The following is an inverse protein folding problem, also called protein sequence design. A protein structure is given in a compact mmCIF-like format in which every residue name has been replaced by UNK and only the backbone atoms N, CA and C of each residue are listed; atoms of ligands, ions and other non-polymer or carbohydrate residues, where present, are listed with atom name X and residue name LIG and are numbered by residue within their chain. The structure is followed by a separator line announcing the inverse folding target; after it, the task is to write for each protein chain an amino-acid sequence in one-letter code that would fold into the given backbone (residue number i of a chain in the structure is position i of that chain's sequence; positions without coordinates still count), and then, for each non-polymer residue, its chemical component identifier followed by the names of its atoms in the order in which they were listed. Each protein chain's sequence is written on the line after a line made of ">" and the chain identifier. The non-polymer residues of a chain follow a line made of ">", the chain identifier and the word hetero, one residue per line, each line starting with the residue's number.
data_IF_230433546978
#
_entry.id   IF_230433546978
#
_cell.length_a   1.000
_cell.length_b   1.000
_cell.length_c   1.000
_cell.angle_alpha   90.00
_cell.angle_beta   90.00
_cell.angle_gamma   90.00
#
_symmetry.space_group_name_H-M   'P 1'
#
loop_
_entity.id
_entity.type
_entity.pdbx_description
1 polymer ?
#
# COMPACT_ATOMS: atom_id res chain seq x y z
N UNK A 1 -15.67 -3.54 -42.51
CA UNK A 1 -14.38 -4.17 -41.13
C UNK A 1 -15.44 -5.03 -41.32
N UNK A 2 -15.11 -6.73 -41.17
CA UNK A 2 -16.06 -7.55 -40.83
C UNK A 2 -16.55 -7.38 -39.02
N UNK A 3 -17.58 -7.79 -38.98
CA UNK A 3 -17.85 -8.08 -37.54
C UNK A 3 -18.13 -9.48 -37.11
N UNK A 4 -17.72 -9.62 -35.61
CA UNK A 4 -17.73 -10.85 -35.22
C UNK A 4 -18.96 -11.26 -35.86
N UNK A 5 -20.51 -10.96 -35.56
CA UNK A 5 -21.74 -11.60 -36.05
C UNK A 5 -21.69 -12.56 -37.19
N UNK A 6 -20.86 -12.19 -38.23
CA UNK A 6 -20.93 -12.73 -39.57
C UNK A 6 -19.66 -13.73 -39.45
N UNK A 7 -18.96 -14.24 -38.36
CA UNK A 7 -18.09 -15.59 -38.50
C UNK A 7 -19.17 -16.63 -37.46
N UNK A 8 -18.90 -17.83 -37.64
CA UNK A 8 -19.28 -18.95 -36.73
C UNK A 8 -18.40 -19.15 -35.70
N UNK A 9 -17.50 -18.48 -35.12
CA UNK A 9 -16.65 -18.31 -34.16
C UNK A 9 -15.65 -17.22 -34.02
N UNK A 10 -16.06 -16.60 -32.96
CA UNK A 10 -14.96 -15.44 -32.70
C UNK A 10 -14.21 -16.29 -31.83
N UNK A 11 -12.96 -15.62 -32.08
CA UNK A 11 -11.61 -15.54 -31.25
C UNK A 11 -10.99 -15.04 -30.82
N UNK A 12 -10.55 -14.79 -29.17
CA UNK A 12 -9.42 -13.78 -29.39
C UNK A 12 -7.98 -13.89 -29.38
N UNK A 13 -6.97 -12.89 -29.69
CA UNK A 13 -5.69 -12.86 -30.55
C UNK A 13 -4.72 -13.66 -29.39
N UNK A 14 -5.03 -13.20 -28.21
CA UNK A 14 -4.09 -13.80 -27.53
C UNK A 14 -5.06 -13.89 -26.10
N UNK A 15 -4.27 -14.60 -25.08
CA UNK A 15 -5.18 -14.56 -23.29
C UNK A 15 -5.09 -13.50 -22.97
N UNK A 16 -6.31 -12.92 -22.76
CA UNK A 16 -6.80 -11.20 -21.78
C UNK A 16 -5.75 -11.19 -20.51
N UNK A 17 -5.54 -10.30 -20.52
CA UNK A 17 -4.55 -9.39 -19.75
C UNK A 17 -5.42 -8.79 -18.33
N UNK A 18 -4.64 -8.98 -17.19
CA UNK A 18 -5.27 -8.95 -15.95
C UNK A 18 -4.23 -8.00 -15.60
N UNK A 19 -4.99 -6.38 -14.59
CA UNK A 19 -4.32 -5.48 -13.92
C UNK A 19 -4.98 -5.57 -12.55
N UNK A 20 -4.41 -5.79 -11.71
CA UNK A 20 -4.56 -5.72 -10.28
C UNK A 20 -4.00 -4.64 -9.44
N UNK A 21 -4.56 -3.56 -9.38
CA UNK A 21 -4.55 -1.87 -9.08
C UNK A 21 -5.20 -2.28 -7.00
N UNK A 22 -4.70 -1.06 -6.09
CA UNK A 22 -5.09 -0.68 -5.01
C UNK A 22 -6.99 -0.36 -5.40
N UNK A 23 -7.33 -0.18 -6.17
CA UNK A 23 -8.74 0.26 -6.35
C UNK A 23 -9.58 -0.23 -7.17
N UNK A 24 -9.38 -0.99 -8.03
CA UNK A 24 -9.60 -1.99 -8.74
C UNK A 24 -9.42 -3.41 -9.88
N UNK A 25 -9.91 -4.17 -9.69
CA UNK A 25 -9.22 -5.33 -10.83
C UNK A 25 -9.67 -5.28 -11.97
N UNK A 26 -8.96 -5.18 -13.18
CA UNK A 26 -9.30 -5.01 -15.04
C UNK A 26 -9.32 -6.27 -15.10
N UNK A 27 -9.74 -6.74 -16.39
CA UNK A 27 -9.26 -7.56 -17.46
C UNK A 27 -9.41 -7.11 -18.93
N UNK A 28 -8.77 -7.64 -19.35
CA UNK A 28 -8.53 -6.98 -20.94
C UNK A 28 -8.34 -7.93 -21.88
N UNK A 29 -9.57 -8.20 -22.82
CA UNK A 29 -9.02 -9.16 -23.72
C UNK A 29 -8.82 -8.24 -25.20
N UNK A 30 -7.93 -8.77 -26.21
CA UNK A 30 -7.94 -8.29 -27.46
C UNK A 30 -8.61 -9.50 -28.63
N UNK A 31 -9.80 -8.78 -29.53
CA UNK A 31 -10.79 -9.69 -30.35
C UNK A 31 -9.66 -9.29 -31.14
N UNK A 32 -9.99 -10.91 -32.52
CA UNK A 32 -9.66 -10.15 -34.23
C UNK A 32 -10.49 -9.10 -34.94
N UNK A 33 -11.95 -9.15 -34.26
CA UNK A 33 -12.69 -8.57 -34.74
C UNK A 33 -13.52 -7.63 -33.96
N UNK A 34 -14.44 -6.45 -34.14
CA UNK A 34 -15.40 -5.94 -33.10
C UNK A 34 -16.04 -6.84 -31.82
N UNK A 35 -15.80 -6.45 -30.99
CA UNK A 35 -16.35 -7.42 -30.01
C UNK A 35 -17.71 -6.86 -29.56
N UNK A 36 -18.67 -7.20 -29.65
CA UNK A 36 -20.21 -7.10 -29.15
C UNK A 36 -20.58 -8.50 -28.24
N UNK A 37 -21.21 -8.07 -27.28
CA UNK A 37 -21.44 -8.65 -26.37
C UNK A 37 -21.50 -8.47 -24.66
N UNK A 38 -21.20 -9.68 -24.08
CA UNK A 38 -21.52 -9.16 -22.09
C UNK A 38 -19.86 -9.37 -21.34
N UNK A 39 -19.26 -8.93 -20.77
CA UNK A 39 -17.93 -9.26 -19.89
C UNK A 39 -18.52 -9.29 -18.79
N UNK A 40 -18.83 -10.24 -17.73
CA UNK A 40 -19.32 -10.27 -16.96
C UNK A 40 -18.71 -11.36 -15.32
N UNK A 41 -18.67 -11.26 -14.58
CA UNK A 41 -17.86 -12.62 -13.25
C UNK A 41 -19.22 -13.32 -13.08
N UNK A 42 -18.62 -14.44 -13.64
CA UNK A 42 -19.77 -15.97 -12.90
C UNK A 42 -20.57 -15.68 -12.44
N UNK A 43 -21.89 -16.12 -12.07
CA UNK A 43 -23.00 -16.35 -11.42
C UNK A 43 -23.13 -14.93 -11.27
N UNK A 44 -22.49 -13.83 -11.72
CA UNK A 44 -23.16 -12.58 -10.91
C UNK A 44 -23.49 -11.59 -11.98
N UNK A 45 -23.60 -11.94 -13.44
CA UNK A 45 -24.03 -11.34 -14.68
C UNK A 45 -25.05 -10.19 -14.34
N UNK A 46 -26.00 -10.53 -13.34
CA UNK A 46 -27.49 -9.58 -13.18
C UNK A 46 -27.41 -8.93 -11.83
N UNK A 47 -26.29 -8.40 -11.19
CA UNK A 47 -25.98 -7.56 -10.02
C UNK A 47 -25.77 -6.58 -11.29
N UNK A 48 -25.74 -5.40 -10.48
CA UNK A 48 -25.24 -4.14 -11.39
C UNK A 48 -24.08 -4.00 -10.80
N UNK A 49 -23.05 -3.79 -11.66
CA UNK A 49 -21.51 -3.15 -11.59
C UNK A 49 -20.66 -4.41 -11.94
N UNK A 50 -21.52 -5.85 -11.72
CA UNK A 50 -21.01 -6.79 -11.92
C UNK A 50 -20.45 -7.51 -13.43
N UNK A 51 -21.13 -6.60 -14.51
CA UNK A 51 -21.07 -6.79 -16.40
C UNK A 51 -20.54 -5.56 -16.63
N UNK A 52 -20.28 -5.78 -17.37
CA UNK A 52 -20.15 -4.50 -19.10
C UNK A 52 -20.76 -5.16 -20.38
N UNK A 53 -21.92 -4.33 -20.88
CA UNK A 53 -21.78 -4.66 -21.89
C UNK A 53 -21.36 -3.85 -23.35
N UNK A 54 -20.77 -4.52 -24.60
CA UNK A 54 -20.51 -4.13 -25.40
C UNK A 54 -21.40 -4.60 -27.23
N UNK A 55 -21.50 -3.15 -27.46
CA UNK A 55 -22.24 -2.75 -28.77
C UNK A 55 -21.15 -2.55 -29.98
N UNK A 56 -21.87 -3.02 -31.49
CA UNK A 56 -20.93 -3.19 -32.15
C UNK A 56 -20.40 -1.53 -33.05
N UNK A 57 -21.77 -0.28 -31.92
CA UNK A 57 -21.35 0.56 -32.09
C UNK A 57 -20.26 1.21 -31.25
N UNK A 58 -19.58 0.69 -30.15
CA UNK A 58 -18.73 0.80 -29.53
C UNK A 58 -17.11 0.78 -30.00
N UNK A 59 -17.08 -0.13 -31.04
CA UNK A 59 -16.01 -0.15 -31.92
C UNK A 59 -14.85 -0.79 -31.37
N UNK A 60 -14.95 -1.42 -30.49
CA UNK A 60 -14.15 -1.92 -29.68
C UNK A 60 -13.58 -3.33 -30.09
N UNK A 61 -12.04 -3.34 -30.42
CA UNK A 61 -11.50 -4.90 -30.72
C UNK A 61 -10.59 -5.08 -28.91
N UNK A 62 -10.81 -4.26 -28.03
CA UNK A 62 -10.18 -4.36 -26.65
C UNK A 62 -11.40 -4.42 -25.64
N UNK A 63 -12.27 -5.02 -26.02
CA UNK A 63 -13.29 -5.14 -24.82
C UNK A 63 -12.19 -5.25 -23.39
N UNK A 64 -13.22 -4.24 -22.12
CA UNK A 64 -12.45 -4.13 -20.97
C UNK A 64 -13.70 -4.05 -19.79
N UNK A 65 -13.28 -5.30 -18.81
CA UNK A 65 -14.19 -4.74 -17.77
C UNK A 65 -12.97 -4.73 -16.23
N UNK A 66 -13.59 -3.71 -15.35
CA UNK A 66 -13.00 -3.67 -13.83
C UNK A 66 -14.18 -3.48 -13.11
N UNK A 67 -13.89 -4.37 -11.70
CA UNK A 67 -14.39 -4.48 -10.57
C UNK A 67 -13.60 -3.74 -9.81
N UNK A 68 -14.14 -2.47 -8.89
CA UNK A 68 -13.92 -1.53 -7.87
C UNK A 68 -14.00 -2.86 -6.63
N UNK A 69 -12.60 -2.28 -5.95
CA UNK A 69 -12.04 -3.35 -4.78
C UNK A 69 -13.31 -3.38 -3.59
N UNK A 70 -13.78 -2.10 -3.54
CA UNK A 70 -15.27 -1.79 -2.51
C UNK A 70 -16.45 -2.92 -3.47
N UNK A 71 -16.26 -3.59 -4.10
CA UNK A 71 -17.23 -3.68 -4.67
C UNK A 71 -17.26 -5.42 -4.55
N UNK A 72 -16.14 -5.98 -4.22
CA UNK A 72 -15.98 -7.19 -4.34
C UNK A 72 -16.85 -8.26 -4.08
N UNK A 73 -17.38 -8.37 -2.31
CA UNK A 73 -18.50 -8.98 -2.42
C UNK A 73 -20.04 -8.54 -3.11
N UNK A 74 -20.16 -7.94 -3.35
CA UNK A 74 -21.54 -7.81 -4.78
C UNK A 74 -21.18 -8.39 -5.34
N UNK A 75 -20.18 -8.78 -6.28
CA UNK A 75 -19.51 -9.59 -7.50
C UNK A 75 -19.06 -11.13 -6.88
N UNK A 76 -19.32 -11.30 -5.76
CA UNK A 76 -19.02 -12.47 -5.35
C UNK A 76 -17.51 -12.91 -5.66
N UNK A 77 -16.47 -11.20 -5.67
CA UNK A 77 -15.47 -12.63 -5.88
C UNK A 77 -14.94 -13.05 -4.41
N UNK A 78 -13.85 -14.16 -4.48
CA UNK A 78 -13.49 -14.80 -3.13
C UNK A 78 -12.23 -14.07 -2.58
N UNK A 79 -12.53 -14.14 -1.47
CA UNK A 79 -10.83 -13.70 -0.74
C UNK A 79 -10.47 -14.76 -0.05
N UNK A 80 -9.41 -14.45 -0.23
CA UNK A 80 -8.93 -15.92 0.53
C UNK A 80 -7.52 -15.14 1.19
N UNK A 81 -7.02 -15.65 2.39
CA UNK A 81 -5.75 -15.47 2.48
C UNK A 81 -4.57 -16.75 3.02
N UNK A 82 -3.24 -16.63 2.75
CA UNK A 82 -2.91 -17.32 2.55
C UNK A 82 -1.67 -17.46 4.12
N UNK A 83 -2.18 -18.67 4.74
CA UNK A 83 -1.58 -18.73 6.35
C UNK A 83 -0.05 -18.82 6.16
N UNK A 84 0.56 -18.93 5.29
CA UNK A 84 1.86 -18.79 5.33
C UNK A 84 2.73 -17.91 5.04
N UNK A 85 2.23 -17.42 3.93
CA UNK A 85 2.87 -16.16 3.42
C UNK A 85 2.36 -14.74 3.81
N UNK A 86 1.00 -14.87 4.51
CA UNK A 86 0.57 -13.74 5.36
C UNK A 86 -0.60 -12.91 4.12
N UNK A 87 -0.36 -13.39 2.73
CA UNK A 87 -0.99 -12.63 1.60
C UNK A 87 -2.23 -12.48 1.12
N UNK A 88 -2.97 -11.45 1.02
CA UNK A 88 -4.25 -11.73 0.36
C UNK A 88 -4.56 -11.82 -1.40
N UNK A 89 -5.10 -13.01 -1.15
CA UNK A 89 -5.47 -14.21 -2.53
C UNK A 89 -7.09 -13.51 -3.00
N UNK A 90 -7.24 -12.56 -4.06
CA UNK A 90 -8.88 -12.43 -4.82
C UNK A 90 -8.79 -13.06 -5.86
N UNK A 91 -9.54 -14.36 -5.74
CA UNK A 91 -10.22 -14.95 -6.80
C UNK A 91 -11.47 -14.42 -7.72
N UNK A 92 -11.26 -14.78 -8.50
CA UNK A 92 -12.79 -14.58 -9.65
C UNK A 92 -12.86 -15.20 -10.89
N UNK A 93 -13.78 -15.62 -11.63
CA UNK A 93 -13.95 -15.67 -12.97
C UNK A 93 -14.53 -15.27 -13.90
N UNK A 94 -14.09 -14.37 -14.48
CA UNK A 94 -14.64 -13.62 -15.78
C UNK A 94 -15.26 -14.23 -16.65
N UNK A 95 -15.90 -14.03 -17.76
CA UNK A 95 -16.75 -15.09 -18.39
C UNK A 95 -16.85 -13.22 -19.76
N UNK A 96 -16.30 -13.76 -20.35
CA UNK A 96 -16.37 -13.12 -21.76
C UNK A 96 -17.48 -13.70 -22.56
N UNK A 97 -18.77 -13.13 -22.57
CA UNK A 97 -19.48 -13.53 -24.04
C UNK A 97 -19.76 -13.07 -25.24
N UNK A 98 -19.96 -14.00 -26.40
CA UNK A 98 -19.93 -13.19 -27.67
C UNK A 98 -21.29 -12.64 -28.40
N UNK A 99 -22.27 -12.61 -27.19
CA UNK A 99 -23.77 -12.39 -27.58
C UNK A 99 -24.01 -12.28 -26.13
N UNK A 100 -25.39 -10.82 -26.87
CA UNK A 100 -25.86 -10.20 -25.65
C UNK A 100 -26.33 -10.64 -24.57
N UNK A 101 -27.67 -11.69 -25.13
CA UNK A 101 -28.24 -12.50 -24.35
C UNK A 101 -27.97 -14.02 -23.96
N UNK A 102 -27.06 -14.45 -24.59
CA UNK A 102 -26.84 -16.52 -24.53
C UNK A 102 -25.56 -16.44 -24.19
N UNK A 103 -25.14 -17.41 -23.63
CA UNK A 103 -23.62 -18.22 -23.45
C UNK A 103 -23.69 -19.26 -24.79
N UNK A 104 -22.83 -18.76 -25.37
CA UNK A 104 -22.38 -19.63 -26.80
C UNK A 104 -21.27 -20.53 -26.81
N UNK A 105 -20.87 -21.31 -27.48
CA UNK A 105 -19.94 -22.01 -27.38
C UNK A 105 -18.58 -21.39 -27.68
N UNK A 106 -18.74 -20.35 -28.26
CA UNK A 106 -17.51 -19.08 -28.37
C UNK A 106 -17.07 -18.36 -26.95
N UNK A 107 -17.85 -18.80 -25.81
CA UNK A 107 -17.59 -18.01 -24.75
C UNK A 107 -16.68 -18.43 -24.13
N UNK A 108 -15.88 -17.73 -23.34
CA UNK A 108 -14.47 -18.12 -22.57
C UNK A 108 -14.46 -17.66 -21.18
N UNK A 109 -14.27 -18.33 -20.80
CA UNK A 109 -14.33 -18.06 -19.05
C UNK A 109 -12.61 -17.89 -18.61
N UNK A 110 -12.41 -16.72 -17.71
CA UNK A 110 -10.78 -16.65 -17.21
C UNK A 110 -10.95 -17.02 -15.72
N UNK A 111 -9.87 -17.93 -14.95
CA UNK A 111 -9.94 -17.49 -13.94
C UNK A 111 -8.81 -16.67 -13.30
N UNK A 112 -9.06 -15.64 -12.47
CA UNK A 112 -8.37 -14.51 -12.16
C UNK A 112 -8.01 -14.55 -11.10
N UNK A 113 -6.62 -14.18 -10.51
CA UNK A 113 -6.31 -14.76 -9.30
C UNK A 113 -5.61 -13.56 -8.76
N UNK A 114 -5.41 -12.59 -8.41
CA UNK A 114 -4.83 -11.35 -7.73
C UNK A 114 -4.19 -11.32 -6.51
N UNK A 115 -3.09 -11.27 -5.91
CA UNK A 115 -2.17 -11.55 -5.05
C UNK A 115 -1.44 -10.27 -4.68
N UNK A 116 -1.90 -9.79 -3.12
CA UNK A 116 -1.53 -8.52 -2.39
C UNK A 116 -0.67 -8.62 -1.30
N UNK A 117 0.52 -8.35 -1.50
CA UNK A 117 1.53 -8.10 -0.56
C UNK A 117 1.56 -7.42 0.51
N UNK A 118 1.79 -7.80 1.90
CA UNK A 118 2.44 -7.29 2.82
C UNK A 118 3.53 -6.85 2.85
N UNK A 119 4.59 -5.98 2.63
CA UNK A 119 6.01 -5.48 2.89
C UNK A 119 6.31 -4.69 4.34
N UNK A 120 7.40 -4.76 4.66
CA UNK A 120 8.36 -3.47 5.33
C UNK A 120 8.71 -2.63 4.39
N UNK A 121 8.54 -0.93 4.28
CA UNK A 121 9.23 -0.73 3.37
C UNK A 121 10.61 0.73 4.43
N UNK A 122 11.38 0.88 4.34
CA UNK A 122 12.10 2.15 4.59
C UNK A 122 11.63 2.94 4.02
N UNK A 123 11.92 4.54 4.81
CA UNK A 123 11.73 5.77 3.97
C UNK A 123 12.54 6.35 4.77
N UNK A 124 13.36 7.36 4.52
CA UNK A 124 14.13 9.03 5.19
C UNK A 124 14.60 10.05 4.61
N UNK A 125 14.54 10.82 5.70
CA UNK A 125 14.78 12.50 5.45
C UNK A 125 15.99 12.93 6.10
N UNK A 126 16.53 13.80 5.45
CA UNK A 126 17.86 14.30 5.98
C UNK A 126 17.29 15.81 5.89
N UNK A 127 18.04 16.42 7.31
CA UNK A 127 18.25 17.99 7.47
C UNK A 127 19.43 17.88 8.02
N UNK A 128 20.22 19.33 7.83
CA UNK A 128 20.86 20.20 8.34
C UNK A 128 20.85 21.44 9.68
N UNK A 129 21.92 21.29 10.39
CA UNK A 129 21.58 22.67 11.37
C UNK A 129 22.08 23.52 11.45
N UNK A 130 21.81 24.72 11.20
CA UNK A 130 22.44 26.35 11.44
C UNK A 130 23.60 26.30 12.57
N UNK A 131 24.70 25.90 11.66
CA UNK A 131 26.05 25.58 12.80
C UNK A 131 26.68 27.30 12.62
N UNK A 132 26.86 28.26 13.36
CA UNK A 132 27.57 29.15 13.68
C UNK A 132 29.12 29.24 13.94
N UNK A 133 29.46 28.59 12.55
CA UNK A 133 31.27 28.74 11.69
C UNK A 133 31.08 27.68 10.78
N UNK A 134 31.71 28.03 9.69
CA UNK A 134 31.96 27.98 8.42
C UNK A 134 33.26 26.92 9.13
N UNK A 135 33.67 25.63 7.94
CA UNK A 135 33.68 25.38 6.44
C UNK A 135 33.24 24.35 6.24
N UNK A 136 32.87 24.29 4.54
CA UNK A 136 33.06 23.28 3.59
C UNK A 136 33.62 21.92 4.13
N UNK A 137 33.69 20.81 3.61
CA UNK A 137 33.04 19.83 2.52
C UNK A 137 32.87 18.57 2.72
N UNK A 138 31.94 17.54 1.32
CA UNK A 138 32.72 17.10 1.00
C UNK A 138 31.27 15.32 0.47
N UNK A 139 31.26 15.49 -0.60
CA UNK A 139 30.45 14.54 -1.41
C UNK A 139 30.30 13.23 -1.21
N UNK A 140 29.24 12.38 -1.21
CA UNK A 140 29.29 11.37 -1.66
C UNK A 140 27.51 10.95 -2.60
N UNK A 141 27.99 9.91 -3.66
CA UNK A 141 26.64 9.53 -3.98
C UNK A 141 26.46 8.04 -4.46
N UNK A 142 24.85 8.00 -4.66
CA UNK A 142 24.24 6.68 -4.84
C UNK A 142 24.16 5.45 -3.42
N UNK A 143 23.09 4.90 -3.42
CA UNK A 143 22.75 3.51 -3.25
C UNK A 143 21.30 3.40 -4.07
N UNK A 144 21.28 2.21 -5.19
CA UNK A 144 20.12 1.94 -5.77
C UNK A 144 19.94 0.44 -4.99
N UNK A 145 18.76 0.02 -5.16
CA UNK A 145 18.39 -1.03 -3.91
C UNK A 145 17.13 -1.53 -5.69
N UNK A 146 17.85 -2.73 -6.44
CA UNK A 146 16.72 -3.39 -7.59
C UNK A 146 16.04 -4.40 -6.50
N UNK A 147 14.72 -4.87 -7.02
CA UNK A 147 13.89 -5.83 -6.47
C UNK A 147 13.64 -6.63 -8.10
N UNK A 148 13.82 -7.66 -7.99
CA UNK A 148 13.55 -8.70 -9.12
C UNK A 148 12.33 -9.43 -9.17
N UNK A 149 11.99 -8.96 -10.39
CA UNK A 149 10.34 -9.53 -11.23
C UNK A 149 10.34 -11.05 -11.26
N UNK A 150 9.30 -11.49 -10.21
CA UNK A 150 9.38 -13.38 -10.13
C UNK A 150 7.96 -13.20 -11.22
N UNK A 151 8.56 -14.06 -12.46
CA UNK A 151 7.26 -14.53 -13.46
C UNK A 151 7.06 -15.65 -12.84
N UNK A 152 5.98 -16.55 -13.13
CA UNK A 152 5.28 -17.89 -12.74
C UNK A 152 4.70 -17.85 -14.06
N UNK A 153 5.34 -18.87 -14.82
CA UNK A 153 4.10 -19.87 -15.99
C UNK A 153 3.75 -20.76 -15.41
N UNK A 154 2.36 -21.07 -15.49
CA UNK A 154 1.57 -22.17 -14.95
C UNK A 154 1.36 -22.67 -16.59
N UNK A 155 0.94 -24.43 -16.99
CA UNK A 155 0.26 -24.54 -18.09
C UNK A 155 -1.43 -25.42 -17.68
N UNK A 156 -2.20 -25.18 -18.66
CA UNK A 156 -3.28 -25.37 -18.79
C UNK A 156 -3.98 -26.91 -18.22
N UNK A 157 -5.23 -26.72 -17.59
CA UNK A 157 -6.41 -27.57 -18.50
C UNK A 157 -7.72 -27.17 -17.88
N UNK A 158 -9.24 -26.79 -18.76
CA UNK A 158 -10.55 -26.89 -18.22
C UNK A 158 -10.86 -25.22 -18.20
N UNK A 159 -10.09 -24.28 -17.44
CA UNK A 159 -10.04 -22.93 -17.70
C UNK A 159 -8.31 -22.15 -19.07
N UNK A 160 -8.88 -21.64 -19.77
CA UNK A 160 -7.67 -21.08 -20.22
C UNK A 160 -6.82 -20.82 -19.19
N UNK A 161 -6.00 -21.33 -18.78
CA UNK A 161 -5.08 -20.90 -17.43
C UNK A 161 -5.91 -20.28 -16.12
N UNK A 162 -5.30 -20.30 -15.13
CA UNK A 162 -5.20 -19.30 -14.41
C UNK A 162 -4.56 -18.01 -14.39
N UNK A 163 -5.67 -16.43 -14.46
CA UNK A 163 -4.35 -15.69 -15.19
C UNK A 163 -4.16 -14.83 -13.61
N UNK A 164 -3.27 -15.28 -13.12
CA UNK A 164 -2.33 -14.66 -11.89
C UNK A 164 -1.74 -12.99 -12.21
N UNK A 165 -2.05 -12.34 -11.01
CA UNK A 165 -1.39 -10.89 -11.34
C UNK A 165 -1.47 -10.57 -10.05
N UNK A 166 -0.09 -10.32 -9.89
CA UNK A 166 0.36 -9.42 -8.44
C UNK A 166 -0.02 -8.10 -8.40
N UNK A 167 -0.91 -7.57 -7.44
CA UNK A 167 -0.97 -6.18 -7.04
C UNK A 167 0.19 -5.34 -6.97
N UNK A 168 0.12 -3.79 -7.69
CA UNK A 168 1.21 -2.91 -7.30
C UNK A 168 1.37 -2.30 -5.61
N UNK A 169 2.58 -2.71 -5.45
CA UNK A 169 2.64 -2.29 -4.09
C UNK A 169 2.54 -0.40 -4.07
N UNK A 170 1.95 -0.02 -2.88
CA UNK A 170 1.57 1.67 -3.15
C UNK A 170 3.32 2.21 -2.13
N UNK A 171 3.55 3.13 -2.72
CA UNK A 171 5.01 4.30 -2.36
C UNK A 171 4.57 4.37 -1.19
N UNK A 172 5.25 4.99 -0.07
CA UNK A 172 5.21 5.82 0.81
C UNK A 172 6.42 6.97 1.08
N UNK A 173 6.09 8.06 1.65
CA UNK A 173 7.06 9.15 1.62
C UNK A 173 7.18 9.40 2.89
N UNK A 174 8.18 10.31 3.92
CA UNK A 174 8.09 10.74 4.99
C UNK A 174 8.63 12.23 4.34
N UNK A 175 8.13 12.83 5.04
CA UNK A 175 8.39 14.35 4.79
C UNK A 175 8.09 14.86 6.09
N UNK A 176 9.22 15.82 6.50
CA UNK A 176 9.83 17.05 7.84
C UNK A 176 9.55 18.02 7.34
N UNK A 177 8.51 18.70 7.96
CA UNK A 177 7.98 20.20 7.58
C UNK A 177 8.17 21.19 9.01
N UNK A 178 8.17 22.33 8.50
CA UNK A 178 8.61 23.59 9.79
C UNK A 178 6.98 23.52 10.45
N UNK A 179 6.77 23.92 11.56
CA UNK A 179 5.57 24.20 12.34
C UNK A 179 4.52 22.69 12.88
N UNK A 180 3.66 22.74 13.22
CA UNK A 180 2.64 22.05 13.91
C UNK A 180 1.79 21.69 13.04
N UNK A 181 1.27 21.81 11.91
CA UNK A 181 0.34 21.74 11.17
C UNK A 181 0.63 20.52 9.78
N UNK A 182 0.49 19.28 9.85
CA UNK A 182 -0.03 18.31 9.00
C UNK A 182 -0.14 18.43 7.48
N UNK A 183 0.84 19.60 6.98
CA UNK A 183 0.63 19.98 5.56
C UNK A 183 1.42 19.95 5.28
N UNK A 184 1.21 18.57 4.08
CA UNK A 184 2.06 18.06 2.80
C UNK A 184 2.57 18.97 1.64
N UNK A 185 1.63 20.16 1.53
CA UNK A 185 2.06 21.38 1.04
C UNK A 185 3.28 22.32 1.14
N UNK A 186 3.48 22.04 2.34
CA UNK A 186 4.80 22.57 2.97
C UNK A 186 6.01 22.16 2.24
N UNK A 187 7.56 23.01 1.92
CA UNK A 187 8.50 23.07 1.57
C UNK A 187 9.75 21.83 2.88
N UNK A 188 9.66 20.75 2.81
CA UNK A 188 10.41 20.33 3.38
C UNK A 188 11.43 21.14 4.12
N UNK A 189 11.47 20.93 5.52
CA UNK A 189 12.39 21.43 6.13
C UNK A 189 14.19 20.75 5.94
N UNK A 190 14.75 21.67 5.23
CA UNK A 190 16.31 21.34 4.39
C UNK A 190 17.29 21.51 6.28
N UNK A 191 16.86 23.13 6.78
CA UNK A 191 18.12 23.37 7.18
C UNK A 191 17.39 24.04 8.49
N UNK A 192 17.40 23.48 10.11
CA UNK A 192 17.18 23.93 11.11
C UNK A 192 17.82 24.02 12.44
N UNK A 193 17.31 24.85 13.24
CA UNK A 193 17.81 25.15 14.52
C UNK A 193 17.54 24.03 15.51
N UNK A 194 18.07 23.93 16.64
CA UNK A 194 18.02 23.04 17.66
C UNK A 194 17.27 23.85 18.54
N UNK A 195 15.24 22.74 18.95
CA UNK A 195 14.33 23.23 19.49
C UNK A 195 13.69 23.86 18.30
N UNK A 196 13.37 23.81 17.19
CA UNK A 196 12.81 24.47 15.95
C UNK A 196 11.52 23.27 16.15
N UNK A 197 10.11 23.94 16.00
CA UNK A 197 9.06 22.94 15.71
C UNK A 197 8.95 22.08 14.40
N UNK A 198 8.79 20.75 14.42
CA UNK A 198 8.66 20.18 13.19
C UNK A 198 7.53 19.50 13.20
N UNK A 199 7.09 18.78 12.22
CA UNK A 199 6.17 18.10 11.75
C UNK A 199 6.43 17.05 11.07
N UNK A 200 6.74 15.69 11.46
CA UNK A 200 6.85 14.51 10.65
C UNK A 200 5.31 14.23 10.01
N UNK A 201 5.70 14.01 8.71
CA UNK A 201 4.37 13.31 7.50
C UNK A 201 4.55 12.19 7.23
N UNK A 202 4.32 11.34 7.60
CA UNK A 202 4.24 9.41 6.61
C UNK A 202 3.03 9.67 6.09
N UNK A 203 3.28 9.51 4.09
CA UNK A 203 2.08 9.44 4.00
C UNK A 203 2.11 8.65 2.77
N UNK A 204 1.07 7.92 2.02
CA UNK A 204 0.94 7.24 0.61
C UNK A 204 0.77 8.09 -0.80
N UNK A 205 1.38 8.72 -1.56
CA UNK A 205 1.40 9.49 -2.59
C UNK A 205 0.06 9.27 -3.45
N UNK A 206 0.10 7.90 -3.56
CA UNK A 206 -1.24 7.25 -3.87
C UNK A 206 -2.26 6.46 -3.04
N UNK A 207 -3.27 6.98 -2.27
CA UNK A 207 -4.24 6.52 -1.55
C UNK A 207 -4.93 4.78 -1.98
N UNK A 208 -4.77 4.20 -1.18
CA UNK A 208 -5.75 2.86 -1.20
C UNK A 208 -6.69 2.69 -0.92
N UNK A 209 -7.69 2.22 -1.47
CA UNK A 209 -8.57 1.23 -0.28
C UNK A 209 -8.76 0.34 0.66
N UNK A 210 -7.51 -0.88 -0.25
CA UNK A 210 -7.17 -1.90 0.44
C UNK A 210 -6.10 -1.41 1.64
N UNK A 211 -4.90 -0.78 0.82
CA UNK A 211 -3.97 -0.90 1.58
C UNK A 211 -3.73 0.91 2.41
N UNK A 212 -3.16 0.28 3.78
CA UNK A 212 -2.50 1.44 4.57
C UNK A 212 -1.53 0.97 5.54
N UNK A 213 -0.58 1.76 5.96
CA UNK A 213 0.69 1.99 6.62
C UNK A 213 0.54 1.85 8.07
N UNK A 214 1.23 1.45 8.59
CA UNK A 214 2.16 1.60 10.06
C UNK A 214 3.74 1.84 10.28
N UNK A 215 3.36 3.13 11.22
CA UNK A 215 4.94 3.61 11.57
C UNK A 215 5.35 2.21 12.26
N UNK A 216 6.57 1.34 12.01
CA UNK A 216 6.72 0.27 12.63
C UNK A 216 8.17 0.94 14.26
N UNK A 217 9.23 1.37 13.32
CA UNK A 217 10.26 2.01 13.79
C UNK A 217 11.12 3.11 12.97
N UNK A 218 11.07 3.85 13.42
CA UNK A 218 12.00 4.89 13.02
C UNK A 218 13.50 5.70 14.36
N UNK A 219 14.53 5.45 13.34
CA UNK A 219 15.67 5.80 13.73
C UNK A 219 16.44 7.30 13.45
N UNK A 220 16.92 8.51 14.17
CA UNK A 220 18.10 9.06 13.93
C UNK A 220 19.24 8.77 13.86
N UNK A 221 19.64 9.01 12.91
CA UNK A 221 20.95 9.39 12.65
C UNK A 221 22.03 9.90 11.76
N UNK A 222 22.96 10.04 12.43
CA UNK A 222 24.20 11.19 12.12
C UNK A 222 25.22 10.55 10.92
N UNK A 223 25.88 11.47 10.67
CA UNK A 223 26.84 11.04 8.96
C UNK A 223 28.05 10.21 9.56
N UNK A 224 28.42 10.68 11.41
CA UNK A 224 29.72 9.50 11.63
C UNK A 224 29.21 8.22 12.37
N UNK A 225 27.79 7.73 11.76
CA UNK A 225 27.21 6.37 12.38
C UNK A 225 26.59 6.50 13.45
N UNK A 226 26.79 7.34 14.25
CA UNK A 226 25.95 7.37 15.82
C UNK A 226 24.44 7.17 15.41
N UNK A 227 23.13 6.01 15.68
CA UNK A 227 22.16 5.84 15.28
C UNK A 227 21.06 5.64 16.84
N UNK A 228 20.30 6.17 16.99
CA UNK A 228 19.38 5.58 18.33
C UNK A 228 17.98 5.76 17.50
N UNK A 229 17.14 4.86 18.61
CA UNK A 229 15.58 4.39 17.89
C UNK A 229 14.96 6.13 18.42
N UNK A 230 13.77 6.30 18.01
CA UNK A 230 13.01 7.61 18.41
C UNK A 230 11.99 6.65 18.24
N UNK A 231 11.42 5.82 17.65
CA UNK A 231 9.65 5.30 17.42
C UNK A 231 10.26 3.93 17.51
N UNK A 232 9.52 3.19 18.13
CA UNK A 232 9.28 1.99 18.27
C UNK A 232 7.72 1.68 18.45
N UNK A 233 7.33 0.70 17.52
CA UNK A 233 5.65 0.20 17.19
C UNK A 233 4.86 1.68 17.19
N UNK A 234 5.10 2.53 16.61
CA UNK A 234 4.17 3.54 16.66
C UNK A 234 4.19 4.38 18.14
N UNK A 235 4.81 3.87 19.10
CA UNK A 235 5.50 4.50 20.12
C UNK A 235 6.35 5.47 20.24
N UNK A 236 6.47 6.85 20.58
CA UNK A 236 7.84 7.48 20.81
C UNK A 236 8.32 6.86 21.75
N UNK A 237 9.53 6.80 21.95
CA UNK A 237 10.69 6.63 23.21
C UNK A 237 10.49 8.21 24.17
N UNK A 238 10.94 8.71 23.58
CA UNK A 238 10.45 10.32 24.36
C UNK A 238 9.87 11.42 23.66
N UNK A 239 8.14 11.30 24.06
CA UNK A 239 7.32 12.17 23.88
C UNK A 239 7.75 13.56 24.00
N UNK A 240 8.76 14.11 24.76
CA UNK A 240 9.13 15.59 24.65
C UNK A 240 10.20 15.82 23.50
N UNK A 241 10.77 15.02 22.50
CA UNK A 241 11.63 15.40 21.45
C UNK A 241 10.56 15.10 20.21
N UNK A 242 9.93 13.97 20.13
CA UNK A 242 9.45 13.92 19.44
C UNK A 242 7.35 13.00 20.02
N UNK A 243 6.51 13.26 19.22
CA UNK A 243 5.13 12.95 19.87
C UNK A 243 4.95 11.38 19.54
N UNK A 244 3.98 10.74 20.46
CA UNK A 244 3.37 9.13 19.80
C UNK A 244 2.88 9.79 18.33
N UNK A 245 3.05 8.56 17.26
CA UNK A 245 2.60 8.83 16.12
C UNK A 245 1.09 8.71 15.92
N UNK A 246 -0.03 9.72 15.67
CA UNK A 246 -0.77 9.64 15.05
C UNK A 246 -1.59 9.17 13.66
N UNK A 247 -2.60 8.72 13.55
CA UNK A 247 -2.76 8.20 12.27
C UNK A 247 -4.36 8.72 11.50
N UNK A 248 -4.29 8.78 10.30
CA UNK A 248 -6.00 9.23 9.56
C UNK A 248 -6.56 8.16 9.86
N UNK A 249 -8.28 8.05 9.53
CA UNK A 249 -8.85 7.66 9.65
C UNK A 249 -8.63 6.11 8.23
N UNK A 250 -7.97 6.75 7.20
CA UNK A 250 -7.83 6.33 5.74
C UNK A 250 -6.83 5.12 5.78
N UNK A 251 -5.98 5.68 7.20
CA UNK A 251 -4.33 4.75 7.45
C UNK A 251 -3.85 5.09 5.92
N UNK A 252 -3.75 5.80 5.84
CA UNK A 252 -2.71 6.38 4.26
C UNK A 252 -2.07 7.84 4.69
N UNK A 253 -2.14 8.61 5.72
CA UNK A 253 -0.91 9.13 6.35
C UNK A 253 -1.03 9.07 8.06
N UNK A 254 0.03 9.76 8.27
CA UNK A 254 0.52 9.73 9.82
C UNK A 254 1.17 10.80 10.19
N UNK A 255 1.25 11.45 11.13
CA UNK A 255 1.89 12.27 11.82
C UNK A 255 2.33 12.39 12.83
N UNK A 256 3.54 12.84 13.42
CA UNK A 256 3.66 13.09 14.67
C UNK A 256 4.90 14.61 14.83
N UNK A 257 4.19 15.22 15.94
CA UNK A 257 4.88 16.60 16.12
C UNK A 257 6.00 16.47 16.77
N UNK A 258 7.09 17.01 16.50
CA UNK A 258 8.83 17.10 17.52
C UNK A 258 9.49 18.62 17.48
N UNK A 259 10.27 18.46 18.32
CA UNK A 259 11.27 19.60 18.18
C UNK A 259 12.76 19.41 16.93
N UNK A 260 13.50 19.88 16.80
CA UNK A 260 14.28 19.55 15.79
C UNK A 260 15.52 19.00 17.21
N UNK A 261 16.33 18.39 16.83
CA UNK A 261 17.33 17.37 18.28
C UNK A 261 18.45 17.17 17.02
N UNK A 262 19.35 17.55 17.63
CA UNK A 262 21.28 16.58 16.94
C UNK A 262 21.57 16.18 18.36
N UNK A 263 22.65 15.39 17.42
CA UNK A 263 23.72 14.26 18.27
C UNK A 263 24.93 15.52 18.72
N UNK A 264 25.53 15.63 19.95
CA UNK A 264 26.57 16.57 19.72
C UNK A 264 27.47 16.79 18.98
N UNK A 265 28.13 17.42 18.47
CA UNK A 265 29.23 17.45 17.50
C UNK A 265 28.74 17.32 16.39
N UNK A 266 27.62 16.76 15.74
CA UNK A 266 26.48 16.49 14.30
C UNK A 266 26.00 17.60 13.97
N UNK A 267 26.70 18.46 12.61
CA UNK A 267 25.63 19.61 12.09
C UNK A 267 24.52 18.54 11.16
N UNK A 268 24.56 17.14 11.21
CA UNK A 268 23.40 16.19 10.16
C UNK A 268 22.81 15.55 10.71
N UNK A 269 21.72 15.43 10.42
CA UNK A 269 20.54 14.06 11.22
C UNK A 269 20.09 13.85 10.12
N UNK A 270 20.07 12.20 9.87
CA UNK A 270 18.54 11.32 8.76
C UNK A 270 17.59 10.78 9.76
N UNK A 271 16.44 10.82 9.48
CA UNK A 271 15.69 10.42 10.11
C UNK A 271 14.90 9.44 9.02
N UNK A 272 15.29 7.88 9.57
CA UNK A 272 14.85 6.82 8.94
C UNK A 272 14.10 6.20 9.82
N UNK A 273 13.15 5.61 9.00
CA UNK A 273 12.02 5.27 9.59
C UNK A 273 11.01 3.80 8.23
N UNK A 274 11.32 2.56 9.69
CA UNK A 274 10.24 1.26 8.52
C UNK A 274 9.44 1.45 8.87
N UNK A 275 8.34 1.50 7.42
CA UNK A 275 6.89 1.23 7.56
C UNK A 275 6.44 0.14 7.33
N UNK A 276 5.52 -0.24 7.64
CA UNK A 276 5.02 -1.86 7.66
C UNK A 276 3.62 -1.21 6.95
N UNK A 277 3.55 -1.99 6.10
CA UNK A 277 2.16 -1.51 3.96
C UNK A 277 1.23 -3.26 5.15
N UNK A 278 0.27 -2.88 5.58
CA UNK A 278 -1.01 -3.73 6.03
C UNK A 278 -2.12 -3.39 5.51
N UNK A 279 -3.32 -4.83 5.10
CA UNK A 279 -4.20 -4.58 4.58
C UNK A 279 -5.37 -3.88 5.77
N UNK A 280 -6.17 -3.08 4.80
CA UNK A 280 -7.28 -2.37 5.98
C UNK A 280 -8.47 -3.36 5.90
N UNK A 281 -9.04 -3.66 6.76
CA UNK A 281 -10.65 -3.91 6.97
C UNK A 281 -11.47 -3.62 6.18
N UNK A 282 -11.93 -3.96 5.38
CA UNK A 282 -13.52 -3.43 4.83
C UNK A 282 -14.67 -4.84 4.79
N UNK A 283 -15.60 -4.33 4.62
CA UNK A 283 -17.30 -5.28 5.24
C UNK A 283 -17.77 -6.04 4.69
N UNK A 284 -16.42 -6.42 3.81
CA UNK A 284 -16.89 -8.20 2.95
C UNK A 284 -15.70 -8.95 3.08
N UNK A 285 -14.66 -8.35 3.82
CA UNK A 285 -13.45 -9.34 3.95
C UNK A 285 -14.07 -10.64 5.01
N UNK A 286 -14.63 -11.92 4.73
CA UNK A 286 -14.84 -12.69 5.51
C UNK A 286 -13.61 -14.02 6.13
N UNK A 287 -13.41 -13.53 7.41
CA UNK A 287 -11.93 -14.41 8.00
C UNK A 287 -12.61 -15.90 8.64
N UNK A 288 -11.62 -16.55 7.52
CA UNK A 288 -11.35 -17.80 8.52
C UNK A 288 -10.57 -18.62 9.59
N UNK A 289 -10.17 -17.05 10.00
CA UNK A 289 -8.74 -17.24 10.57
C UNK A 289 -8.63 -15.94 11.72
N UNK A 290 -8.07 -16.24 12.86
CA UNK A 290 -8.17 -15.22 14.02
C UNK A 290 -6.76 -14.55 14.46
N UNK A 291 -5.40 -14.72 13.38
CA UNK A 291 -4.58 -14.37 13.54
C UNK A 291 -4.33 -12.89 12.27
N UNK A 292 -5.11 -12.03 12.34
CA UNK A 292 -4.93 -11.26 11.58
C UNK A 292 -4.42 -10.08 11.88
N UNK A 293 -2.86 -9.58 11.27
CA UNK A 293 -2.07 -8.40 11.23
C UNK A 293 -3.12 -7.36 10.16
N UNK A 294 -4.32 -7.02 10.21
CA UNK A 294 -4.67 -6.10 10.00
C UNK A 294 -4.00 -4.57 10.02
N UNK A 295 -3.79 -3.31 9.48
CA UNK A 295 -3.54 -2.19 10.46
C UNK A 295 -4.31 -2.30 11.57
N UNK A 296 -4.93 -2.86 12.10
CA UNK A 296 -5.19 -2.91 14.29
C UNK A 296 -4.14 -1.74 14.41
N UNK A 297 -4.60 -0.69 14.38
CA UNK A 297 -4.80 -0.19 15.78
C UNK A 297 -4.46 -0.60 16.97
N UNK A 298 -3.74 -1.83 17.13
CA UNK A 298 -4.29 -2.32 18.87
C UNK A 298 -5.38 -1.13 19.65
N UNK A 299 -6.77 -1.40 19.77
CA UNK A 299 -7.36 -0.31 20.86
C UNK A 299 -6.79 -1.18 22.23
N UNK A 300 -5.48 -0.46 22.54
CA UNK A 300 -4.45 -0.47 23.67
C UNK A 300 -5.33 -1.77 24.31
N UNK A 301 -4.35 -2.87 24.12
CA UNK A 301 -4.13 -4.17 25.23
C UNK A 301 -3.17 -4.39 25.84
N UNK A 302 -1.92 -3.04 26.22
CA UNK A 302 -0.89 -3.49 26.79
C UNK A 302 -0.56 -2.09 27.03
N UNK A 303 -1.04 -1.93 28.49
CA UNK A 303 -0.20 -0.59 28.86
C UNK A 303 1.73 -0.94 28.73
N UNK A 304 1.79 -0.48 27.70
CA UNK A 304 3.82 -0.46 27.77
C UNK A 304 3.97 0.98 28.52
N UNK A 305 4.46 0.67 29.76
CA UNK A 305 5.10 0.98 31.02
C UNK A 305 6.68 1.38 30.24
N UNK A 306 7.16 2.17 29.91
CA UNK A 306 8.62 2.19 29.44
C UNK A 306 8.96 2.76 30.68
N UNK A 307 9.96 1.83 31.72
CA UNK A 307 10.53 2.28 32.35
C UNK A 307 12.23 2.75 32.05
N UNK A 308 11.99 4.22 31.96
CA UNK A 308 13.24 4.52 31.60
C UNK A 308 13.87 4.86 32.74
N UNK A 309 15.65 4.10 33.24
CA UNK A 309 16.32 3.89 34.92
C UNK A 309 16.88 6.06 34.21
N UNK A 310 16.98 6.89 35.02
CA UNK A 310 17.26 7.61 35.02
C UNK A 310 18.18 7.59 36.51
N UNK A 311 19.78 7.31 36.45
CA UNK A 311 20.33 7.74 37.24
C UNK A 311 20.83 9.65 37.41
N UNK A 312 20.62 9.79 38.83
CA UNK A 312 21.17 11.55 38.94
C UNK A 312 21.01 11.72 40.17
N UNK A 313 22.20 11.91 41.00
CA UNK A 313 22.85 12.23 42.39
C UNK A 313 22.63 11.18 43.48
N UNK A 314 22.75 9.89 43.50
CA UNK A 314 22.47 8.45 44.18
C UNK A 314 21.09 8.70 45.00
N UNK A 315 20.32 8.97 43.88
CA UNK A 315 19.17 8.54 43.46
C UNK A 315 18.57 8.03 41.91
N UNK A 316 17.72 6.85 42.02
CA UNK A 316 17.57 6.48 41.32
C UNK A 316 15.49 7.03 40.64
N UNK A 317 15.26 7.29 39.73
CA UNK A 317 14.21 7.87 39.26
C UNK A 317 13.53 7.21 38.21
N UNK A 318 11.77 6.47 38.14
CA UNK A 318 11.53 5.94 37.29
C UNK A 318 10.79 7.22 36.98
N UNK A 319 10.90 7.02 35.39
CA UNK A 319 10.36 7.93 33.83
C UNK A 319 9.49 6.60 33.57
N UNK A 320 8.00 7.16 34.02
CA UNK A 320 6.28 6.21 33.23
C UNK A 320 6.23 7.25 32.31
N UNK A 321 6.37 6.86 31.26
CA UNK A 321 5.75 7.57 29.72
C UNK A 321 4.20 6.45 29.48
N UNK A 322 3.23 6.79 29.27
CA UNK A 322 1.82 6.49 29.29
C UNK A 322 1.71 6.40 27.29
N UNK A 323 1.68 5.62 26.72
CA UNK A 323 1.75 5.56 25.29
C UNK A 323 -0.02 5.20 25.06
N UNK A 324 -0.48 6.38 24.44
CA UNK A 324 -2.14 5.87 23.98
C UNK A 324 -1.87 5.83 22.22
N UNK A 325 -2.78 4.57 22.09
CA UNK A 325 -2.52 4.54 20.69
C UNK A 325 -3.86 4.25 19.52
N UNK A 326 -4.32 5.79 19.45
CA UNK A 326 -5.88 5.82 19.21
C UNK A 326 -6.50 5.70 17.96
#
# INVERSE_FOLDING_TARGET
>A
MKNCSDRKYCNFIDTPTVTCGPEKISIEGRSEDLFEGVIFVKNWRRINGCSVNYTLGDNSTNPKFSIALNKIAQCGLELRRNADSKDLEIFAIFVFSFHPNFVTAGDRSFAVQCIFLQQQITVATKFNFISYVKYKLFKFPYFHRRSIIRTMNFSDISTKGIIGATAEMPSTQLTIVEGRIPDQTLQPAHTVMVGQQLMYIWHMPTSSEIYGFRVKECFAEAKDGRKTIIIEDSCSIDPLIVSHVKYSESLDKAFADGLAFKFPDADDLWITCMLQICLRKFEHLTIHSNNLLFCTIQPVKFFYIFFTLMASNDNLFFKISFCFIF
#
